data_IF_524346531364
#
_entry.id   IF_524346531364
#
_cell.length_a   1.000
_cell.length_b   1.000
_cell.length_c   1.000
_cell.angle_alpha   90.00
_cell.angle_beta   90.00
_cell.angle_gamma   90.00
#
_symmetry.space_group_name_H-M   'P 1'
#
loop_
_entity.id
_entity.type
_entity.pdbx_description
1 polymer ?
#
# COMPACT_ATOMS: atom_id res chain seq x y z
N UNK A 1 -21.01 9.32 27.95
CA UNK A 1 -20.40 10.05 27.04
C UNK A 1 -20.50 9.35 25.75
N UNK A 2 -21.05 9.38 24.45
CA UNK A 2 -21.07 8.87 23.23
C UNK A 2 -19.92 9.30 22.40
N UNK A 3 -18.74 8.27 22.86
CA UNK A 3 -17.77 8.59 21.54
C UNK A 3 -18.49 8.34 20.12
N UNK A 4 -18.95 9.93 19.30
CA UNK A 4 -19.01 9.72 17.98
C UNK A 4 -17.41 9.51 17.30
N UNK A 5 -17.57 8.07 16.90
CA UNK A 5 -16.48 8.00 15.87
C UNK A 5 -17.04 8.91 15.16
N UNK A 6 -15.82 9.42 14.70
CA UNK A 6 -16.02 10.38 13.24
C UNK A 6 -15.62 9.55 12.24
N UNK A 7 -16.93 8.58 12.08
CA UNK A 7 -16.76 7.98 10.42
C UNK A 7 -16.21 8.06 9.43
N UNK A 8 -15.63 8.95 8.28
CA UNK A 8 -15.66 9.03 7.34
C UNK A 8 -16.62 8.67 6.52
N UNK A 9 -17.39 10.04 6.10
CA UNK A 9 -18.72 9.66 5.02
C UNK A 9 -18.90 8.72 4.12
N UNK A 10 -19.43 7.79 3.86
CA UNK A 10 -19.29 6.68 3.12
C UNK A 10 -18.84 7.10 1.83
N UNK A 11 -19.52 8.65 1.33
CA UNK A 11 -19.67 8.73 0.23
C UNK A 11 -17.85 9.25 -0.60
N UNK A 12 -17.51 10.04 0.63
CA UNK A 12 -16.31 10.83 0.56
C UNK A 12 -15.37 8.94 0.45
N UNK A 13 -15.25 7.85 1.04
CA UNK A 13 -14.42 6.87 0.95
C UNK A 13 -14.72 6.26 -0.36
N UNK A 14 -16.36 6.07 -0.67
CA UNK A 14 -16.72 5.40 -1.92
C UNK A 14 -15.75 6.69 -3.04
N UNK A 15 -15.51 7.88 -3.11
CA UNK A 15 -15.06 8.20 -3.75
C UNK A 15 -13.77 8.41 -3.91
N UNK A 16 -13.10 8.46 -3.05
CA UNK A 16 -11.75 7.87 -2.66
C UNK A 16 -11.34 6.90 -3.75
N UNK A 17 -11.93 5.38 -2.80
CA UNK A 17 -11.63 3.91 -3.50
C UNK A 17 -11.82 4.13 -5.27
N UNK A 18 -13.17 5.41 -5.57
CA UNK A 18 -13.28 4.96 -7.11
C UNK A 18 -12.60 5.83 -8.02
N UNK A 19 -11.29 6.95 -7.31
CA UNK A 19 -10.12 7.73 -7.52
C UNK A 19 -9.06 6.48 -7.58
N UNK A 20 -8.92 5.91 -6.47
CA UNK A 20 -7.65 4.94 -6.67
C UNK A 20 -7.97 4.05 -7.51
N UNK A 21 -9.32 3.36 -7.74
CA UNK A 21 -9.14 2.54 -8.87
C UNK A 21 -9.39 3.34 -10.27
N UNK A 22 -9.87 4.26 -10.62
CA UNK A 22 -8.92 5.18 -12.02
C UNK A 22 -7.81 5.25 -12.06
N UNK A 23 -6.67 5.03 -11.25
CA UNK A 23 -5.30 5.00 -11.42
C UNK A 23 -4.84 3.81 -11.58
N UNK A 24 -5.45 2.61 -11.70
CA UNK A 24 -4.97 1.25 -12.29
C UNK A 24 -4.75 1.40 -13.32
N UNK A 25 -3.32 1.02 -13.52
CA UNK A 25 -2.91 0.51 -14.87
C UNK A 25 -3.56 -0.40 -15.22
N UNK A 26 -3.47 -0.80 -17.02
CA UNK A 26 -4.25 -2.11 -17.59
C UNK A 26 -3.67 -3.01 -17.34
N UNK A 27 -2.45 -2.84 -16.44
CA UNK A 27 -1.52 -4.14 -16.37
C UNK A 27 -1.94 -4.48 -14.89
N UNK A 28 -2.42 -4.10 -14.08
CA UNK A 28 -3.08 -4.19 -12.64
C UNK A 28 -2.40 -3.66 -11.76
N UNK A 29 -1.22 -2.56 -11.92
CA UNK A 29 -0.61 -2.12 -11.06
C UNK A 29 -0.62 -0.79 -10.89
N UNK A 30 -0.64 -0.16 -9.45
CA UNK A 30 -0.31 1.18 -9.49
C UNK A 30 1.21 2.34 -9.52
N UNK A 31 1.01 3.01 -9.16
CA UNK A 31 2.37 3.99 -9.55
C UNK A 31 2.15 5.19 -8.06
N UNK A 32 3.64 5.29 -8.08
CA UNK A 32 3.30 6.39 -7.16
C UNK A 32 3.15 7.90 -7.74
N UNK A 33 2.48 8.61 -7.55
CA UNK A 33 1.93 9.57 -7.75
C UNK A 33 1.78 10.61 -6.53
N UNK A 34 1.57 12.01 -6.74
CA UNK A 34 1.38 12.94 -5.69
C UNK A 34 -0.09 12.71 -5.45
N UNK A 35 -1.13 12.23 -6.24
CA UNK A 35 -2.58 12.22 -6.18
C UNK A 35 -2.81 10.93 -4.82
N UNK A 36 -1.78 9.54 -5.68
CA UNK A 36 -2.55 8.19 -4.73
C UNK A 36 -1.11 8.53 -3.69
N UNK A 37 -1.03 8.97 -3.20
CA UNK A 37 0.09 9.91 -1.89
C UNK A 37 -1.08 10.40 -1.10
N UNK A 38 -2.12 11.62 -1.42
CA UNK A 38 -2.54 11.99 -0.42
C UNK A 38 -4.17 10.85 -0.46
N UNK A 39 -4.31 10.31 -1.27
CA UNK A 39 -5.51 9.35 -1.30
C UNK A 39 -5.31 7.92 -0.59
N UNK A 40 -3.69 7.91 -0.13
CA UNK A 40 -3.19 6.47 0.88
C UNK A 40 -2.81 7.27 1.78
N UNK A 41 -3.03 8.66 2.32
CA UNK A 41 -2.32 9.30 3.55
C UNK A 41 -0.26 8.85 3.49
N UNK A 42 0.05 9.07 2.33
CA UNK A 42 1.78 8.37 2.65
C UNK A 42 2.45 10.29 1.65
N UNK A 43 3.34 10.54 2.15
CA UNK A 43 4.22 11.67 1.26
C UNK A 43 5.47 10.79 0.82
N UNK A 44 4.73 10.40 -0.39
CA UNK A 44 5.21 9.49 -1.55
C UNK A 44 6.53 10.21 -2.07
N UNK A 45 6.89 11.19 -1.74
CA UNK A 45 8.23 12.16 -2.34
C UNK A 45 9.01 11.67 -1.12
N UNK A 46 8.93 11.75 0.01
CA UNK A 46 10.20 11.28 1.28
C UNK A 46 9.93 9.96 0.85
N UNK A 47 8.71 8.99 0.64
CA UNK A 47 9.28 7.64 0.90
C UNK A 47 10.19 6.80 -0.36
N UNK A 48 9.81 7.85 -1.97
CA UNK A 48 9.91 7.20 -3.10
C UNK A 48 11.60 7.97 -2.94
N UNK A 49 11.86 9.28 -3.14
CA UNK A 49 12.66 10.37 -3.53
C UNK A 49 13.97 10.25 -2.15
N UNK A 50 13.47 10.44 -1.41
CA UNK A 50 14.39 10.65 -0.05
C UNK A 50 14.68 9.10 0.78
N UNK A 51 13.77 8.17 1.12
CA UNK A 51 13.83 7.17 1.85
C UNK A 51 14.71 5.52 1.09
N UNK A 52 13.67 5.29 -0.24
CA UNK A 52 14.35 4.36 -0.85
C UNK A 52 15.86 4.84 -1.69
N UNK A 53 15.70 6.05 -2.06
CA UNK A 53 16.77 6.69 -2.88
C UNK A 53 18.18 6.33 -1.67
N UNK A 54 18.02 6.57 -0.58
CA UNK A 54 18.71 6.53 0.78
C UNK A 54 19.68 4.93 0.73
N UNK A 55 18.50 4.05 0.45
CA UNK A 55 18.57 2.48 0.67
C UNK A 55 19.49 2.09 -0.28
N UNK A 56 19.49 2.85 -2.03
CA UNK A 56 20.70 2.19 -2.40
C UNK A 56 19.33 1.73 -3.90
N UNK A 57 18.73 2.12 -3.79
CA UNK A 57 17.16 1.67 -5.01
C UNK A 57 17.86 1.98 -6.26
N UNK A 58 18.68 3.20 -6.50
CA UNK A 58 19.15 3.11 -7.77
C UNK A 58 21.00 2.51 -8.23
N UNK A 59 20.84 2.22 -7.51
CA UNK A 59 22.10 0.79 -7.97
C UNK A 59 21.06 -0.53 -8.30
N UNK A 60 20.16 -0.28 -8.57
CA UNK A 60 19.39 -1.92 -8.99
C UNK A 60 19.48 -1.97 -10.54
N UNK A 61 19.78 -0.61 -10.51
CA UNK A 61 19.03 -0.02 -12.60
C UNK A 61 17.72 0.50 -12.31
N UNK A 62 17.31 1.38 -13.59
CA UNK A 62 16.40 2.76 -13.64
C UNK A 62 14.93 1.56 -13.98
N UNK A 63 14.74 0.37 -14.41
CA UNK A 63 13.84 -0.83 -14.88
C UNK A 63 13.56 -1.34 -13.51
N UNK A 64 14.49 -1.94 -12.77
CA UNK A 64 14.38 -2.37 -11.50
C UNK A 64 13.46 -1.19 -9.96
N UNK A 65 14.25 0.04 -10.43
CA UNK A 65 13.85 0.77 -9.56
C UNK A 65 12.48 1.41 -9.88
N UNK A 66 12.00 1.42 -10.90
CA UNK A 66 10.55 1.50 -11.98
C UNK A 66 9.52 0.36 -11.66
N UNK A 67 10.32 -0.50 -11.75
CA UNK A 67 9.24 -1.82 -11.15
C UNK A 67 8.40 -2.16 -9.48
N UNK A 68 10.17 -1.99 -8.66
CA UNK A 68 9.84 -1.84 -7.48
C UNK A 68 8.71 -1.02 -6.58
N UNK A 69 9.15 0.42 -7.16
CA UNK A 69 8.08 1.42 -7.12
C UNK A 69 6.69 1.02 -7.23
N UNK A 70 6.20 0.29 -8.24
CA UNK A 70 5.02 -0.18 -8.18
C UNK A 70 4.62 -0.76 -8.13
N UNK A 71 5.71 -1.88 -7.60
CA UNK A 71 5.19 -2.93 -6.52
C UNK A 71 5.09 -2.43 -5.02
N UNK A 72 5.89 -1.84 -4.36
CA UNK A 72 5.43 -1.12 -3.16
C UNK A 72 4.03 -0.29 -3.40
N UNK A 73 3.77 0.16 -4.22
CA UNK A 73 2.96 1.04 -4.37
C UNK A 73 1.48 0.43 -4.51
N UNK A 74 1.00 -0.88 -5.29
CA UNK A 74 0.21 -1.85 -4.92
C UNK A 74 -0.28 -2.60 -4.40
N UNK A 75 1.13 -2.96 -3.27
CA UNK A 75 0.82 -3.75 -1.94
C UNK A 75 0.47 -2.44 -0.74
N UNK A 76 0.41 -1.80 -1.27
CA UNK A 76 0.21 -0.15 -0.24
C UNK A 76 -1.60 -0.42 -0.51
N UNK A 77 -1.82 0.00 -1.43
CA UNK A 77 -3.29 -0.07 -1.79
C UNK A 77 -3.98 -1.52 -1.20
N UNK A 78 -3.18 -2.78 -1.80
CA UNK A 78 -4.01 -3.85 -1.37
C UNK A 78 -4.40 -4.16 0.45
N UNK A 79 -2.98 -3.40 0.67
CA UNK A 79 -2.78 -3.72 2.10
C UNK A 79 -3.65 -2.45 3.11
N UNK A 80 -3.98 -1.63 2.16
CA UNK A 80 -5.02 -0.36 2.71
C UNK A 80 -6.40 -1.30 2.67
N UNK A 81 -7.01 -1.31 1.38
CA UNK A 81 -8.74 -2.08 1.30
C UNK A 81 -8.78 -3.01 2.29
N UNK A 82 -7.22 -3.77 2.57
CA UNK A 82 -7.88 -5.10 3.60
C UNK A 82 -7.99 -4.38 4.88
N UNK A 83 -7.31 -3.33 5.11
CA UNK A 83 -7.50 -2.97 6.57
C UNK A 83 -9.04 -1.89 6.77
N UNK A 84 -9.28 -1.25 5.26
CA UNK A 84 -10.17 -0.93 5.71
C UNK A 84 -11.48 -1.86 5.20
N UNK A 85 -11.23 -2.99 4.87
CA UNK A 85 -11.99 -3.93 5.13
C UNK A 85 -13.19 -3.57 3.86
N UNK A 86 -13.11 -2.96 3.07
CA UNK A 86 -13.70 -2.79 1.70
C UNK A 86 -13.63 -4.59 1.12
N UNK A 87 -15.41 -4.75 0.52
CA UNK A 87 -16.00 -5.51 -0.01
C UNK A 87 -14.99 -6.62 -0.87
N UNK A 88 -13.53 -6.20 -1.77
CA UNK A 88 -12.98 -7.33 -2.08
C UNK A 88 -11.66 -7.13 -1.46
N UNK A 89 -11.52 -6.08 -0.43
CA UNK A 89 -10.08 -6.50 0.77
C UNK A 89 -10.11 -7.23 1.75
N UNK A 90 -12.04 -7.36 1.73
CA UNK A 90 -12.06 -8.92 2.68
C UNK A 90 -12.00 -10.01 1.95
N UNK A 91 -11.55 -10.30 0.55
CA UNK A 91 -11.41 -11.44 0.11
C UNK A 91 -9.72 -11.75 -0.39
N UNK A 92 -8.95 -10.58 0.11
CA UNK A 92 -7.27 -10.75 0.69
C UNK A 92 -6.77 -11.69 1.29
N UNK A 93 -7.05 -13.22 1.40
CA UNK A 93 -6.27 -13.88 1.94
C UNK A 93 -4.79 -13.31 2.43
N UNK A 94 -3.89 -12.79 1.86
CA UNK A 94 -2.53 -12.56 1.82
C UNK A 94 -2.88 -11.41 0.83
N UNK A 95 -1.99 -10.35 0.91
CA UNK A 95 -1.26 -9.30 -0.37
C UNK A 95 -1.51 -10.15 -1.80
N UNK A 96 -0.70 -11.04 -1.78
CA UNK A 96 -0.50 -11.91 -2.85
C UNK A 96 -1.32 -13.47 -3.54
N UNK A 97 -2.66 -13.17 -2.48
CA UNK A 97 -3.42 -14.04 -2.62
C UNK A 97 -5.02 -13.02 -2.63
N UNK A 98 -6.11 -13.78 -3.55
CA UNK A 98 -7.10 -13.36 -3.51
C UNK A 98 -8.20 -14.56 -3.80
N UNK A 99 -9.09 -14.47 -2.63
CA UNK A 99 -9.86 -15.67 -2.65
C UNK A 99 -11.01 -15.86 -3.65
N UNK A 100 -11.31 -16.92 -4.68
CA UNK A 100 -11.80 -16.90 -5.95
C UNK A 100 -12.79 -17.63 -5.61
N UNK A 101 -13.64 -18.19 -4.68
CA UNK A 101 -14.50 -18.64 -4.11
C UNK A 101 -16.01 -17.96 -4.17
N UNK A 102 -16.58 -16.51 -3.72
CA UNK A 102 -17.51 -15.97 -3.40
C UNK A 102 -17.52 -15.64 -4.56
N UNK A 103 -19.64 -16.14 -5.04
CA UNK A 103 -20.54 -15.71 -5.86
C UNK A 103 -21.60 -14.87 -4.89
N UNK A 104 -22.19 -13.98 -5.39
CA UNK A 104 -21.75 -13.13 -6.59
C UNK A 104 -20.46 -12.19 -6.24
N UNK A 105 -19.40 -11.94 -7.13
CA UNK A 105 -18.35 -11.74 -7.28
C UNK A 105 -18.47 -10.23 -6.93
N UNK A 106 -17.39 -9.03 -6.22
CA UNK A 106 -17.71 -7.72 -5.95
C UNK A 106 -17.50 -7.07 -7.52
N UNK A 107 -17.93 -5.78 -7.64
CA UNK A 107 -17.67 -4.88 -8.86
C UNK A 107 -16.55 -5.07 -9.28
N UNK A 108 -15.64 -4.64 -8.05
CA UNK A 108 -13.99 -4.45 -8.61
C UNK A 108 -12.80 -5.59 -8.94
N UNK A 109 -13.71 -7.14 -8.48
CA UNK A 109 -12.81 -8.11 -8.32
C UNK A 109 -11.66 -8.31 -9.13
N UNK A 110 -11.96 -7.71 -10.06
CA UNK A 110 -10.98 -8.05 -11.81
C UNK A 110 -9.74 -7.39 -11.68
N UNK A 111 -10.38 -6.25 -11.25
CA UNK A 111 -8.81 -5.19 -10.59
C UNK A 111 -8.17 -5.57 -9.95
N UNK A 112 -9.22 -6.15 -8.84
CA UNK A 112 -7.99 -6.75 -7.64
C UNK A 112 -7.43 -8.00 -8.30
N UNK A 113 -8.10 -9.51 -8.33
CA UNK A 113 -7.09 -10.07 -9.02
C UNK A 113 -5.87 -9.85 -10.02
N UNK A 114 -6.40 -8.40 -10.98
CA UNK A 114 -5.10 -8.15 -12.15
C UNK A 114 -3.83 -7.57 -11.20
N UNK A 115 -4.27 -6.86 -9.89
CA UNK A 115 -3.17 -6.49 -9.31
C UNK A 115 -2.45 -7.43 -8.25
N UNK A 116 -3.10 -8.68 -7.66
CA UNK A 116 -2.69 -10.01 -6.77
C UNK A 116 -1.63 -10.45 -8.10
N UNK A 117 -2.29 -10.94 -9.15
CA UNK A 117 -1.47 -12.17 -10.47
C UNK A 117 0.21 -10.63 -11.03
N UNK A 118 -0.28 -9.28 -10.97
CA UNK A 118 1.03 -7.98 -10.94
C UNK A 118 1.90 -8.38 -9.88
N UNK A 119 1.62 -8.05 -8.77
CA UNK A 119 2.49 -8.21 -7.51
C UNK A 119 3.15 -9.50 -7.21
N UNK A 120 2.49 -10.48 -7.86
CA UNK A 120 3.02 -12.34 -7.98
C UNK A 120 4.01 -12.37 -9.15
N UNK A 121 3.98 -11.79 -10.30
CA UNK A 121 4.71 -11.92 -11.14
C UNK A 121 6.06 -10.79 -11.05
N UNK A 122 6.10 -9.43 -10.33
CA UNK A 122 6.73 -8.68 -9.87
C UNK A 122 8.05 -9.41 -8.69
N UNK A 123 6.87 -10.10 -7.35
CA UNK A 123 7.98 -10.16 -6.41
C UNK A 123 8.50 -10.99 -7.23
N UNK A 124 8.37 -11.76 -7.97
CA UNK A 124 9.35 -13.15 -8.29
C UNK A 124 10.15 -12.80 -9.61
N UNK A 125 10.27 -11.61 -10.04
CA UNK A 125 10.99 -10.82 -11.13
C UNK A 125 12.27 -10.23 -9.79
N UNK A 126 12.01 -9.47 -9.52
CA UNK A 126 12.82 -9.41 -8.40
C UNK A 126 12.82 -10.11 -6.72
N UNK A 127 13.62 -11.02 -6.91
CA UNK A 127 13.69 -11.47 -5.56
C UNK A 127 14.59 -10.81 -4.07
N UNK A 128 14.26 -11.08 -3.49
CA UNK A 128 15.22 -10.28 -2.57
C UNK A 128 15.09 -8.71 -2.20
N UNK A 129 14.31 -8.04 -2.94
CA UNK A 129 14.23 -6.75 -2.57
C UNK A 129 13.52 -6.25 -1.28
N UNK A 130 12.80 -6.89 -0.78
CA UNK A 130 12.44 -6.97 0.40
C UNK A 130 13.48 -6.81 1.44
N UNK A 131 14.65 -7.81 1.48
CA UNK A 131 15.44 -7.78 2.45
C UNK A 131 16.58 -6.50 2.39
N UNK A 132 16.85 -6.28 0.69
CA UNK A 132 18.14 -5.02 0.06
C UNK A 132 17.80 -3.78 0.68
N UNK A 133 16.27 -3.00 0.68
CA UNK A 133 15.61 -2.43 0.84
C UNK A 133 15.20 -2.12 1.96
N UNK A 134 15.69 -3.33 3.19
CA UNK A 134 15.92 -3.35 4.31
C UNK A 134 14.04 -3.37 5.25
N UNK A 135 13.15 -3.07 4.11
CA UNK A 135 11.78 -3.13 4.79
C UNK A 135 11.67 -4.15 5.81
N UNK A 136 10.72 -4.15 6.87
CA UNK A 136 11.29 -4.79 8.33
C UNK A 136 11.51 -6.72 8.37
N UNK A 137 10.00 -7.19 8.58
CA UNK A 137 10.15 -8.57 9.06
C UNK A 137 9.05 -9.28 7.66
N UNK A 138 7.96 -8.68 7.37
CA UNK A 138 7.30 -8.79 5.94
C UNK A 138 6.85 -7.89 5.09
N UNK A 139 6.03 -8.52 3.82
CA UNK A 139 5.37 -6.99 3.27
C UNK A 139 4.11 -6.79 3.79
N UNK A 140 3.56 -7.73 4.86
CA UNK A 140 1.91 -7.37 5.29
C UNK A 140 2.57 -6.17 6.42
N UNK A 141 3.49 -6.49 7.36
CA UNK A 141 4.12 -5.56 8.15
C UNK A 141 4.91 -4.54 7.83
N UNK A 142 5.28 -4.38 6.93
CA UNK A 142 5.90 -2.82 6.20
C UNK A 142 4.83 -2.33 5.50
N UNK A 143 4.20 -2.58 5.19
CA UNK A 143 2.75 -2.25 4.37
C UNK A 143 2.03 -1.58 5.26
N UNK A 144 1.61 -2.34 6.31
CA UNK A 144 0.97 -1.61 7.51
C UNK A 144 1.40 -0.59 8.07
N UNK A 145 3.15 -0.25 8.53
CA UNK A 145 3.99 0.26 9.02
C UNK A 145 3.75 1.72 8.27
N UNK A 146 3.76 1.68 7.27
CA UNK A 146 3.73 2.73 6.11
C UNK A 146 2.26 3.56 6.09
N UNK A 147 1.57 2.47 6.05
CA UNK A 147 0.19 3.06 6.38
C UNK A 147 -0.25 3.49 7.81
N UNK A 148 0.85 3.36 8.25
CA UNK A 148 0.92 3.65 10.23
C UNK A 148 -0.64 2.99 11.18
N UNK A 149 -1.40 1.54 10.15
CA UNK A 149 -1.92 1.00 11.01
C UNK A 149 -0.89 0.12 12.05
N UNK A 150 0.86 0.15 12.07
CA UNK A 150 1.39 -0.95 12.87
C UNK A 150 2.25 0.16 13.47
N UNK A 151 2.42 0.04 14.58
CA UNK A 151 3.37 0.94 15.39
C UNK A 151 5.19 0.22 14.36
N UNK A 152 6.21 1.13 14.47
CA UNK A 152 7.82 0.52 14.46
C UNK A 152 7.76 0.77 15.11
N UNK A 153 8.68 -1.08 14.82
CA UNK A 153 9.55 -1.52 16.03
C UNK A 153 11.03 -0.46 16.15
N UNK A 154 11.88 -0.58 17.66
CA UNK A 154 12.41 0.04 17.48
C UNK A 154 13.98 0.42 16.72
N UNK A 155 14.02 -0.75 15.92
CA UNK A 155 14.88 -1.09 14.81
C UNK A 155 14.40 -0.37 13.20
N UNK A 156 13.31 -0.34 13.51
CA UNK A 156 12.85 0.25 12.13
C UNK A 156 13.46 1.23 11.21
N UNK A 157 14.26 0.44 10.24
CA UNK A 157 14.67 1.77 8.95
C UNK A 157 13.90 2.92 9.05
N UNK A 158 12.23 2.50 9.02
CA UNK A 158 11.38 3.80 8.70
C UNK A 158 11.03 4.51 9.90
N UNK A 159 11.79 4.18 11.10
CA UNK A 159 11.36 5.03 12.11
C UNK A 159 11.91 6.27 12.66
N UNK A 160 11.42 7.46 12.54
CA UNK A 160 11.75 8.83 12.41
C UNK A 160 10.97 9.76 11.01
N UNK A 161 10.80 8.88 10.02
CA UNK A 161 10.02 9.30 8.84
C UNK A 161 8.95 9.63 9.24
N UNK A 162 8.34 10.62 9.14
CA UNK A 162 6.85 11.96 9.02
C UNK A 162 6.27 11.07 7.80
N UNK A 163 6.23 10.38 7.82
CA UNK A 163 5.52 9.60 5.93
C UNK A 163 4.16 9.75 5.76
N UNK A 164 3.52 10.19 7.04
CA UNK A 164 1.96 10.62 6.64
C UNK A 164 1.89 12.03 6.62
N UNK A 165 1.07 12.41 5.42
CA UNK A 165 0.82 13.37 5.21
C UNK A 165 -0.42 14.11 5.90
N UNK A 166 -1.05 13.60 7.14
CA UNK A 166 -2.18 13.63 8.17
C UNK A 166 -1.55 13.22 8.66
N UNK A 167 -0.87 14.31 10.61
CA UNK A 167 -0.77 13.11 11.33
C UNK A 167 -2.22 12.96 12.00
N UNK A 168 -2.33 11.91 12.09
CA UNK A 168 -3.05 11.41 13.33
C UNK A 168 -2.52 12.13 14.72
N UNK A 169 -3.19 13.08 15.29
CA UNK A 169 -3.46 13.70 16.43
C UNK A 169 -4.30 12.54 16.89
N UNK A 170 -3.49 11.49 18.25
CA UNK A 170 -4.23 10.89 18.88
C UNK A 170 -3.24 9.56 19.20
N UNK A 171 -2.96 9.46 20.34
CA UNK A 171 -2.78 9.69 21.64
C UNK A 171 -1.63 9.06 22.47
N UNK A 172 -0.61 9.60 23.26
CA UNK A 172 0.23 8.99 24.39
C UNK A 172 -0.84 8.09 25.29
N UNK A 173 -0.25 6.25 25.30
CA UNK A 173 -0.64 5.83 26.23
C UNK A 173 0.32 5.24 27.16
#
# INVERSE_FOLDING_TARGET
MSFQEESADPEALKLRWTEIFQMQHSEGYWQFTAELGELINLDVDLFANVFLKNKGIQSLGVKAHADILKLVATLLVLQLMREEKIEEGKLLRTLFCLDDSPLPRPERWEEVKRAVDWVCWADRQYPCVYSRLEFGFSWESSTRQLLGFEGLPPFSALRGLNLQKTVPQVLVH
#
